data_IF_030723992038
#
_entry.id   IF_030723992038
#
_cell.length_a   1.000
_cell.length_b   1.000
_cell.length_c   1.000
_cell.angle_alpha   90.00
_cell.angle_beta   90.00
_cell.angle_gamma   90.00
#
_symmetry.space_group_name_H-M   'P 1'
#
loop_
_entity.id
_entity.type
_entity.pdbx_description
1 polymer ?
#
# COMPACT_ATOMS: atom_id res chain seq x y z
N UNK A 1 25.67 -13.86 22.10
CA UNK A 1 25.42 -13.01 20.85
C UNK A 1 25.11 -13.58 19.98
N UNK A 2 24.64 -15.25 19.83
CA UNK A 2 24.33 -16.13 18.46
C UNK A 2 22.69 -16.04 18.29
N UNK A 3 21.64 -15.92 19.71
CA UNK A 3 20.72 -16.20 19.40
C UNK A 3 19.96 -15.44 19.30
N UNK A 4 19.87 -14.43 19.35
CA UNK A 4 18.80 -12.89 19.06
C UNK A 4 18.88 -13.35 17.22
N UNK A 5 19.72 -13.12 16.77
CA UNK A 5 19.86 -13.24 15.13
C UNK A 5 18.84 -14.63 14.74
N UNK A 6 18.98 -15.61 15.17
CA UNK A 6 18.27 -16.73 15.36
C UNK A 6 16.44 -16.65 15.37
N UNK A 7 16.10 -15.74 16.34
CA UNK A 7 14.81 -15.56 16.22
C UNK A 7 14.46 -14.23 15.48
N UNK A 8 14.84 -13.14 15.45
CA UNK A 8 14.41 -12.49 13.89
C UNK A 8 13.87 -13.34 13.11
N UNK A 9 15.26 -14.10 12.24
CA UNK A 9 14.31 -14.67 11.10
C UNK A 9 13.13 -15.95 11.46
N UNK A 10 13.09 -16.29 12.22
CA UNK A 10 11.78 -17.06 12.96
C UNK A 10 9.98 -16.34 12.42
N UNK A 11 10.46 -14.63 12.82
CA UNK A 11 9.16 -14.01 12.16
C UNK A 11 9.33 -13.87 10.97
N UNK A 12 10.06 -14.32 9.95
CA UNK A 12 9.80 -14.62 9.02
C UNK A 12 9.29 -15.38 8.14
N UNK A 13 8.99 -16.54 8.62
CA UNK A 13 8.21 -17.79 7.87
C UNK A 13 6.83 -17.19 8.39
N UNK A 14 6.17 -16.30 7.87
CA UNK A 14 4.59 -16.14 8.25
C UNK A 14 3.54 -16.36 7.07
N UNK A 15 3.31 -17.59 7.15
CA UNK A 15 1.79 -17.97 6.47
C UNK A 15 1.41 -17.51 4.87
N UNK A 16 1.38 -18.12 4.05
CA UNK A 16 1.15 -17.19 2.88
C UNK A 16 -0.28 -17.26 2.23
N UNK A 17 -1.39 -17.33 3.11
CA UNK A 17 -2.29 -17.08 3.57
C UNK A 17 -3.21 -15.95 3.72
N UNK A 18 -2.75 -14.56 3.94
CA UNK A 18 -3.30 -13.49 4.39
C UNK A 18 -2.82 -12.60 2.78
N UNK A 19 -3.39 -12.85 1.60
CA UNK A 19 -3.76 -12.51 0.51
C UNK A 19 -4.23 -11.44 0.96
N UNK A 20 -4.17 -10.27 0.45
CA UNK A 20 -4.89 -8.91 0.26
C UNK A 20 -5.88 -9.04 -0.98
N UNK A 21 -7.11 -8.29 -0.96
CA UNK A 21 -7.64 -9.01 -1.91
C UNK A 21 -7.73 -8.69 -3.43
N UNK A 22 -7.37 -7.33 -3.66
CA UNK A 22 -6.48 -6.91 -4.75
C UNK A 22 -5.00 -7.31 -4.50
N UNK A 23 -4.69 -7.77 -3.82
CA UNK A 23 -3.04 -8.24 -4.40
C UNK A 23 -2.41 -7.69 -4.23
N UNK A 24 -1.08 -7.98 -3.55
CA UNK A 24 0.39 -7.49 -4.09
C UNK A 24 0.68 -7.80 -5.54
N UNK A 25 0.50 -6.94 -6.32
CA UNK A 25 0.04 -7.02 -8.29
C UNK A 25 1.25 -7.44 -8.62
N UNK A 26 1.08 -7.75 -9.62
CA UNK A 26 1.99 -7.89 -10.95
C UNK A 26 3.65 -7.72 -10.59
N UNK A 27 4.60 -8.32 -10.47
CA UNK A 27 6.29 -8.27 -9.97
C UNK A 27 6.60 -8.00 -11.31
N UNK A 28 7.04 -6.79 -11.89
CA UNK A 28 8.02 -6.49 -13.12
C UNK A 28 9.25 -6.09 -12.55
N UNK A 29 10.38 -6.79 -12.72
CA UNK A 29 11.77 -6.37 -12.30
C UNK A 29 12.93 -6.83 -13.67
N UNK A 30 14.16 -5.68 -13.36
CA UNK A 30 14.72 -5.47 -14.87
C UNK A 30 15.59 -4.33 -14.21
N UNK A 31 17.13 -4.54 -15.25
CA UNK A 31 17.82 -2.99 -15.08
C UNK A 31 17.51 -1.98 -15.97
N UNK A 32 17.49 -0.77 -15.52
CA UNK A 32 16.76 0.64 -16.25
C UNK A 32 17.98 1.27 -16.33
N UNK A 33 18.65 2.11 -17.18
CA UNK A 33 19.19 3.25 -16.58
C UNK A 33 18.28 4.44 -15.96
N UNK A 34 18.55 4.80 -15.30
CA UNK A 34 18.57 5.89 -14.17
C UNK A 34 18.92 7.52 -14.70
N UNK A 35 18.33 8.24 -15.31
CA UNK A 35 18.89 9.73 -15.67
C UNK A 35 18.77 10.03 -14.15
N UNK A 36 20.15 10.79 -13.85
CA UNK A 36 20.63 11.77 -11.99
C UNK A 36 20.11 12.91 -12.47
N UNK A 37 19.10 13.38 -11.92
CA UNK A 37 18.68 14.87 -11.20
C UNK A 37 20.21 15.91 -11.75
N UNK A 38 20.79 15.94 -10.94
CA UNK A 38 22.03 16.81 -11.17
C UNK A 38 23.05 16.63 -12.29
N UNK A 39 23.31 15.21 -12.80
CA UNK A 39 24.39 15.32 -13.45
C UNK A 39 24.23 14.54 -14.99
N UNK A 40 22.93 14.25 -14.91
CA UNK A 40 22.10 13.92 -16.40
C UNK A 40 22.79 12.58 -16.72
N UNK A 41 23.64 12.28 -16.25
CA UNK A 41 24.59 11.00 -16.55
C UNK A 41 23.65 9.59 -16.10
N UNK A 42 23.21 8.63 -16.84
CA UNK A 42 22.79 7.33 -16.57
C UNK A 42 23.68 6.90 -15.89
N UNK A 43 22.80 5.97 -14.91
CA UNK A 43 23.09 5.60 -13.84
C UNK A 43 22.13 3.69 -14.16
N UNK A 44 23.05 2.20 -14.46
CA UNK A 44 22.31 1.50 -14.16
C UNK A 44 21.80 1.24 -13.01
N UNK A 45 20.94 0.58 -12.80
CA UNK A 45 19.78 0.35 -11.48
C UNK A 45 19.18 -0.93 -11.66
N UNK A 46 18.85 -1.53 -10.39
CA UNK A 46 17.90 -2.88 -10.64
C UNK A 46 16.68 -1.95 -10.01
N UNK A 47 15.07 -2.04 -10.98
CA UNK A 47 14.10 -1.57 -11.04
C UNK A 47 13.29 -2.60 -10.46
N UNK A 48 12.24 -2.48 -9.39
CA UNK A 48 11.11 -3.93 -9.31
C UNK A 48 10.06 -2.96 -8.94
N UNK A 49 9.51 -3.35 -9.84
CA UNK A 49 7.73 -2.88 -9.64
C UNK A 49 7.04 -4.15 -8.53
N UNK A 50 6.23 -3.92 -7.41
CA UNK A 50 5.91 -4.85 -6.64
C UNK A 50 4.47 -4.50 -6.55
N UNK A 51 3.19 -4.93 -7.22
CA UNK A 51 2.17 -4.32 -6.80
C UNK A 51 2.59 -2.55 -7.23
N UNK A 52 1.81 -1.87 -6.19
CA UNK A 52 1.82 -0.36 -6.71
C UNK A 52 3.45 -0.11 -6.18
N UNK A 53 4.49 -0.68 -5.90
CA UNK A 53 5.68 -0.71 -4.88
C UNK A 53 6.61 -0.21 -5.83
N UNK A 54 7.26 0.52 -5.88
CA UNK A 54 8.51 0.81 -6.98
C UNK A 54 9.84 1.33 -5.94
N UNK A 55 10.83 -0.06 -6.61
CA UNK A 55 12.20 0.21 -5.96
C UNK A 55 12.87 0.10 -7.03
N UNK A 56 14.30 1.27 -6.48
CA UNK A 56 15.25 1.16 -7.13
C UNK A 56 16.84 0.57 -6.29
N UNK A 57 17.35 -0.52 -7.12
CA UNK A 57 18.48 -1.22 -6.35
C UNK A 57 19.57 -0.68 -7.18
N UNK A 58 21.13 -0.79 -6.48
CA UNK A 58 22.44 -0.77 -7.03
C UNK A 58 22.44 -2.02 -7.78
N UNK A 59 21.89 -3.42 -7.31
CA UNK A 59 21.59 -4.66 -7.97
C UNK A 59 20.75 -5.76 -7.38
N UNK A 60 19.98 -6.62 -7.78
CA UNK A 60 19.08 -7.62 -7.58
C UNK A 60 18.79 -8.01 -5.90
N UNK A 61 20.82 -8.19 -5.76
CA UNK A 61 20.45 -8.26 -4.21
C UNK A 61 20.52 -7.29 -3.14
N UNK A 62 20.88 -5.99 -3.72
CA UNK A 62 20.86 -4.59 -2.61
C UNK A 62 19.85 -4.06 -1.74
N UNK A 63 19.71 -4.05 -1.17
CA UNK A 63 18.69 -3.56 -0.44
C UNK A 63 18.37 -2.15 -1.68
N UNK A 64 16.88 -1.77 -1.31
CA UNK A 64 16.51 -0.31 -2.35
C UNK A 64 17.05 0.97 -1.55
N UNK A 65 17.53 1.57 -3.07
CA UNK A 65 18.06 3.04 -2.59
C UNK A 65 16.98 3.96 -2.86
N UNK A 66 16.10 3.57 -2.80
CA UNK A 66 14.53 4.14 -2.31
C UNK A 66 13.47 3.30 -2.91
N UNK A 67 12.39 3.37 -2.12
CA UNK A 67 11.05 3.07 -2.58
C UNK A 67 10.10 4.37 -2.19
N UNK A 68 9.26 3.89 -3.75
CA UNK A 68 7.99 4.92 -3.79
C UNK A 68 6.37 4.41 -4.53
N UNK A 69 5.53 4.51 -4.30
CA UNK A 69 4.21 4.29 -4.45
C UNK A 69 3.90 4.81 -6.08
N UNK A 70 3.73 4.09 -6.77
CA UNK A 70 3.79 4.38 -8.28
C UNK A 70 1.77 4.74 -8.22
N UNK A 71 1.34 4.43 -7.47
CA UNK A 71 -0.53 5.13 -7.56
C UNK A 71 -0.57 6.51 -7.64
N UNK A 72 -1.45 7.05 -8.58
CA UNK A 72 -1.89 8.40 -9.20
C UNK A 72 -0.46 8.75 -9.68
N UNK A 73 0.30 8.23 -10.42
CA UNK A 73 1.22 8.95 -10.85
C UNK A 73 1.50 8.98 -12.51
N UNK A 74 1.20 9.91 -13.35
CA UNK A 74 1.40 10.03 -14.63
C UNK A 74 2.44 9.52 -15.41
N UNK A 75 2.48 8.50 -16.35
CA UNK A 75 3.16 7.32 -16.72
C UNK A 75 3.37 7.93 -17.84
N UNK A 76 4.24 7.99 -18.66
CA UNK A 76 4.34 8.09 -20.25
C UNK A 76 5.81 7.80 -21.30
N UNK A 77 5.68 7.36 -21.99
CA UNK A 77 6.82 7.19 -23.13
C UNK A 77 7.61 8.53 -23.46
N UNK A 78 8.81 8.74 -23.41
CA UNK A 78 9.65 10.15 -23.73
C UNK A 78 9.83 10.33 -24.88
N UNK A 79 10.44 11.81 -25.18
CA UNK A 79 10.56 11.65 -26.57
C UNK A 79 11.55 11.09 -27.21
N UNK A 80 12.24 10.01 -26.97
CA UNK A 80 12.79 9.05 -27.54
C UNK A 80 12.27 7.87 -27.02
N UNK A 81 12.50 7.02 -27.84
CA UNK A 81 11.27 5.27 -27.51
C UNK A 81 11.83 4.73 -26.66
N UNK A 82 12.92 4.84 -26.33
CA UNK A 82 13.13 4.03 -25.47
C UNK A 82 13.46 4.91 -23.68
N UNK A 83 12.79 6.00 -23.61
CA UNK A 83 12.51 6.50 -22.45
C UNK A 83 11.09 6.15 -22.01
N UNK A 84 11.07 6.15 -20.84
CA UNK A 84 10.30 6.19 -19.51
C UNK A 84 9.94 7.49 -18.70
N UNK A 85 9.02 7.97 -18.57
CA UNK A 85 8.49 8.79 -17.80
C UNK A 85 7.72 8.50 -16.72
N UNK A 86 8.19 8.77 -15.48
CA UNK A 86 7.32 8.82 -14.16
C UNK A 86 6.75 10.37 -13.52
N UNK A 87 6.14 10.86 -13.33
CA UNK A 87 5.91 11.82 -12.89
C UNK A 87 4.76 11.58 -11.68
N UNK A 88 5.62 11.45 -10.52
CA UNK A 88 5.02 11.86 -9.04
C UNK A 88 5.05 13.20 -8.66
N UNK A 89 4.55 13.38 -7.34
CA UNK A 89 4.21 14.79 -7.16
C UNK A 89 5.17 15.65 -6.11
N UNK A 90 6.08 14.64 -5.98
CA UNK A 90 7.81 15.31 -5.53
C UNK A 90 8.65 15.14 -6.59
N UNK A 91 8.90 14.47 -7.01
CA UNK A 91 9.83 14.01 -8.59
C UNK A 91 9.29 13.62 -10.08
N UNK A 92 10.65 13.50 -11.08
CA UNK A 92 10.12 13.00 -12.24
C UNK A 92 11.35 12.04 -12.16
N UNK A 93 10.65 10.84 -12.71
CA UNK A 93 12.38 10.10 -12.83
C UNK A 93 11.67 9.16 -14.14
N UNK A 94 13.18 10.11 -14.81
CA UNK A 94 13.56 9.11 -16.36
C UNK A 94 14.35 7.74 -16.61
N UNK A 95 13.85 6.73 -16.28
CA UNK A 95 14.61 5.78 -16.90
C UNK A 95 14.66 5.41 -18.45
N UNK A 96 15.53 4.59 -18.95
CA UNK A 96 16.20 4.06 -20.07
C UNK A 96 16.47 2.82 -20.33
N UNK A 97 15.28 2.24 -21.21
CA UNK A 97 15.55 0.20 -21.85
C UNK A 97 16.51 0.20 -22.89
N UNK A 98 16.28 -0.94 -22.82
CA UNK A 98 17.99 -1.62 -23.82
C UNK A 98 16.73 -1.34 -25.10
N UNK A 99 15.62 -1.27 -25.47
CA UNK A 99 14.92 -1.65 -26.42
C UNK A 99 13.82 -0.58 -25.88
N UNK A 100 12.86 -0.65 -27.33
CA UNK A 100 11.67 0.02 -27.60
C UNK A 100 10.52 -0.84 -27.10
N UNK A 101 10.77 -2.21 -27.20
CA UNK A 101 9.49 -3.20 -26.69
C UNK A 101 9.51 -3.06 -24.97
N UNK A 102 11.06 -3.32 -24.81
CA UNK A 102 10.85 -2.99 -23.19
C UNK A 102 10.44 -2.10 -22.60
N UNK A 103 10.65 -0.81 -23.27
CA UNK A 103 9.94 0.09 -22.64
C UNK A 103 8.52 0.24 -22.58
N UNK A 104 8.40 -0.26 -24.09
CA UNK A 104 6.26 -0.56 -23.94
C UNK A 104 5.68 -1.32 -22.72
N UNK A 105 6.65 -2.62 -22.88
CA UNK A 105 6.32 -3.34 -21.88
C UNK A 105 5.89 -2.70 -20.26
N UNK A 106 7.07 -1.84 -19.90
CA UNK A 106 7.46 -0.98 -18.59
C UNK A 106 6.92 0.23 -18.33
N UNK A 107 6.10 0.75 -19.07
CA UNK A 107 5.07 1.56 -19.53
C UNK A 107 3.58 1.48 -18.91
N UNK A 108 3.37 -0.03 -19.75
CA UNK A 108 2.04 -0.90 -19.68
C UNK A 108 2.43 -1.30 -18.04
N UNK A 109 3.05 -1.50 -17.99
CA UNK A 109 3.35 -2.24 -16.36
C UNK A 109 3.07 -0.67 -15.04
N UNK A 110 3.65 -0.52 -15.76
CA UNK A 110 3.66 1.01 -14.83
C UNK A 110 2.10 2.10 -14.80
N UNK A 111 1.62 2.20 -15.93
CA UNK A 111 0.10 2.40 -15.91
C UNK A 111 -0.81 1.76 -15.25
N UNK A 112 -0.77 0.23 -15.70
CA UNK A 112 -1.50 -1.02 -15.00
C UNK A 112 -1.63 -0.63 -13.59
N UNK A 113 -0.04 -0.62 -13.32
CA UNK A 113 -0.05 -0.23 -11.68
C UNK A 113 -0.55 1.44 -11.08
N UNK A 114 -0.59 2.23 -11.78
CA UNK A 114 -0.94 3.12 -11.27
C UNK A 114 -2.92 3.64 -11.23
N UNK A 115 -2.68 2.60 -11.96
CA UNK A 115 -4.57 2.34 -12.02
C UNK A 115 -4.93 1.74 -10.68
N UNK A 116 -4.23 0.83 -10.24
CA UNK A 116 -4.90 0.05 -8.90
C UNK A 116 -5.53 0.67 -8.00
N UNK A 117 -5.98 2.06 -8.04
CA UNK A 117 -6.30 2.45 -6.87
C UNK A 117 -7.30 2.43 -6.00
N UNK A 118 -7.49 2.40 -4.63
CA UNK A 118 -8.74 2.27 -4.07
C UNK A 118 -10.04 2.43 -4.52
N UNK A 119 -9.87 3.42 -5.60
CA UNK A 119 -11.37 4.17 -6.19
C UNK A 119 -11.89 3.40 -7.35
N UNK A 120 -10.86 2.29 -7.87
CA UNK A 120 -10.71 0.96 -9.06
C UNK A 120 -11.57 -0.20 -8.13
N UNK A 121 -11.75 -0.62 -6.90
CA UNK A 121 -12.21 -1.46 -6.48
C UNK A 121 -13.16 -1.63 -5.53
N UNK A 122 -13.19 -0.20 -5.05
CA UNK A 122 -14.24 0.44 -3.74
C UNK A 122 -14.78 2.06 -4.07
N UNK A 123 -15.86 1.78 -3.80
CA UNK A 123 -17.19 2.75 -4.16
C UNK A 123 -17.45 3.51 -2.30
N UNK A 124 -16.87 4.58 -2.42
CA UNK A 124 -16.66 5.56 -1.47
C UNK A 124 -18.23 6.18 -0.45
N UNK A 125 -18.36 6.06 0.35
CA UNK A 125 -19.42 6.34 1.24
C UNK A 125 -18.95 7.76 1.70
N UNK A 126 -20.07 8.10 2.61
CA UNK A 126 -20.00 9.45 4.00
C UNK A 126 -18.91 8.69 4.94
N UNK A 127 -18.18 9.96 5.22
CA UNK A 127 -17.45 9.82 6.66
C UNK A 127 -18.70 9.26 8.05
N UNK A 128 -17.77 8.75 8.65
CA UNK A 128 -18.60 8.02 9.80
C UNK A 128 -17.64 8.02 10.82
N UNK A 129 -16.84 8.32 10.48
CA UNK A 129 -15.74 9.39 11.91
C UNK A 129 -14.40 9.74 11.71
N UNK A 130 -14.16 11.28 12.23
CA UNK A 130 -12.77 11.94 11.86
C UNK A 130 -12.41 12.34 13.39
N UNK A 131 -10.75 12.11 13.41
CA UNK A 131 -10.15 12.50 14.90
C UNK A 131 -8.71 12.07 14.58
N UNK A 132 -7.98 12.17 15.36
CA UNK A 132 -6.24 12.04 15.74
C UNK A 132 -5.84 11.00 14.97
N UNK A 133 -6.79 10.14 14.81
CA UNK A 133 -6.35 8.87 13.97
C UNK A 133 -6.78 8.96 12.45
N UNK A 134 -6.78 9.78 11.94
CA UNK A 134 -7.58 10.22 10.63
C UNK A 134 -9.37 10.17 10.54
N UNK A 135 -8.97 9.52 9.22
CA UNK A 135 -10.50 9.54 8.83
C UNK A 135 -11.48 8.76 8.53
N UNK A 136 -12.13 8.43 8.87
CA UNK A 136 -13.27 6.67 8.52
C UNK A 136 -14.27 6.97 7.34
N UNK A 137 -14.70 6.31 6.65
CA UNK A 137 -15.54 6.54 5.85
C UNK A 137 -15.59 5.16 5.33
N UNK A 138 -17.18 4.96 5.15
CA UNK A 138 -17.82 4.19 4.37
C UNK A 138 -17.35 3.60 3.56
N UNK A 139 -17.54 2.30 2.31
CA UNK A 139 -17.31 1.78 1.36
C UNK A 139 -18.03 0.42 0.72
N UNK A 140 -18.18 0.81 -0.47
CA UNK A 140 -18.83 -0.87 -0.75
C UNK A 140 -18.06 -1.07 -1.56
N UNK A 141 -17.61 -2.79 -2.11
CA UNK A 141 -16.98 -3.54 -3.28
C UNK A 141 -17.80 -2.84 -4.47
N UNK A 142 -17.02 -2.60 -5.48
CA UNK A 142 -17.55 -2.65 -7.19
C UNK A 142 -17.16 -4.09 -7.64
N UNK A 143 -16.82 -5.09 -6.94
CA UNK A 143 -17.45 -6.64 -7.25
C UNK A 143 -18.74 -6.79 -6.96
N UNK A 144 -19.75 -6.82 -8.51
CA UNK A 144 -21.13 -7.14 -8.33
C UNK A 144 -21.46 -8.91 -7.45
N UNK A 145 -19.81 -9.55 -6.95
CA UNK A 145 -20.55 -10.69 -6.06
C UNK A 145 -20.06 -10.10 -4.79
N UNK A 146 -20.37 -9.38 -4.18
CA UNK A 146 -19.45 -8.71 -2.87
C UNK A 146 -20.19 -7.39 -2.74
N UNK A 147 -21.83 -7.92 -1.87
CA UNK A 147 -22.68 -7.26 -1.30
C UNK A 147 -22.41 -6.49 0.00
N UNK A 148 -20.90 -6.88 0.36
CA UNK A 148 -20.55 -6.41 2.17
C UNK A 148 -20.22 -4.97 2.19
N UNK A 149 -20.10 -4.23 3.11
CA UNK A 149 -20.02 -3.26 3.36
C UNK A 149 -18.69 -3.14 4.27
N UNK A 150 -17.97 -2.01 3.54
CA UNK A 150 -16.60 -2.03 4.38
C UNK A 150 -16.26 -0.65 5.15
N UNK A 151 -15.15 -0.12 5.49
CA UNK A 151 -14.90 0.92 6.09
C UNK A 151 -13.18 1.46 5.63
N UNK A 152 -13.05 2.81 5.12
CA UNK A 152 -11.80 3.01 4.78
C UNK A 152 -11.42 3.90 6.14
N UNK A 153 -10.28 3.98 7.03
CA UNK A 153 -9.58 4.11 7.53
C UNK A 153 -8.16 4.93 6.62
N UNK A 154 -8.33 6.17 6.45
CA UNK A 154 -7.08 6.97 5.64
C UNK A 154 -6.69 7.88 6.63
N UNK A 155 -5.14 7.43 6.55
CA UNK A 155 -4.46 8.22 7.47
C UNK A 155 -3.10 8.98 6.23
N UNK A 156 -3.05 10.27 6.98
CA UNK A 156 -2.42 10.80 6.01
C UNK A 156 -1.36 11.28 6.71
N UNK A 157 -0.08 10.90 5.32
CA UNK A 157 1.48 10.90 5.62
C UNK A 157 2.15 11.99 5.93
N UNK A 158 2.43 12.71 6.93
CA UNK A 158 3.14 13.97 7.65
C UNK A 158 4.56 13.43 8.00
N UNK A 159 5.17 14.70 7.64
CA UNK A 159 6.49 14.78 6.79
C UNK A 159 7.70 13.88 8.30
N UNK A 160 6.91 14.20 9.55
CA UNK A 160 7.91 14.21 10.76
C UNK A 160 8.17 12.52 11.12
N UNK A 161 7.07 11.67 11.01
CA UNK A 161 6.97 10.78 12.24
C UNK A 161 6.54 9.30 11.69
N UNK A 162 6.25 9.03 10.38
CA UNK A 162 5.12 7.39 9.85
C UNK A 162 5.70 6.49 9.28
N UNK A 163 6.59 6.75 8.66
CA UNK A 163 7.23 5.57 8.10
C UNK A 163 7.27 4.23 8.51
N UNK A 164 7.88 4.38 9.49
CA UNK A 164 8.18 3.34 10.64
C UNK A 164 7.02 2.75 11.18
N UNK A 165 6.02 3.67 11.65
CA UNK A 165 4.95 3.39 12.43
C UNK A 165 4.07 3.09 11.41
N UNK A 166 3.57 2.98 10.32
CA UNK A 166 2.90 2.88 9.27
C UNK A 166 3.56 1.32 8.83
N UNK A 167 5.13 0.91 8.48
CA UNK A 167 5.44 -0.21 8.63
C UNK A 167 5.68 -1.21 9.15
N UNK A 168 5.05 -0.56 10.91
CA UNK A 168 4.92 -1.56 11.74
C UNK A 168 3.98 -1.93 11.82
N UNK A 169 2.74 -1.22 11.38
CA UNK A 169 1.23 -1.08 11.90
C UNK A 169 0.54 -2.23 10.68
N UNK A 170 0.93 -1.53 9.33
CA UNK A 170 1.11 -2.66 7.97
C UNK A 170 1.21 -3.76 8.46
N UNK A 171 2.31 -4.22 8.78
CA UNK A 171 3.14 -5.98 9.36
C UNK A 171 1.75 -6.22 10.10
N UNK A 172 1.72 -5.87 11.40
CA UNK A 172 0.63 -6.53 12.54
C UNK A 172 -0.30 -6.95 11.65
N UNK A 173 -0.61 -5.56 10.82
CA UNK A 173 -2.28 -5.87 10.73
C UNK A 173 -2.52 -6.65 9.42
N UNK A 174 -1.39 -7.07 8.47
CA UNK A 174 -1.49 -8.11 7.58
C UNK A 174 -1.16 -9.39 8.12
N UNK A 175 -1.29 -9.63 9.46
CA UNK A 175 -0.99 -10.81 9.81
C UNK A 175 -1.67 -11.93 10.86
N UNK A 176 -3.04 -10.74 11.36
CA UNK A 176 -3.70 -11.07 12.09
C UNK A 176 -5.22 -11.36 11.37
N UNK A 177 -5.74 -12.82 11.71
CA UNK A 177 -7.24 -12.65 11.37
C UNK A 177 -7.88 -13.18 12.52
N UNK A 178 -8.86 -12.84 13.25
CA UNK A 178 -9.46 -13.81 14.42
C UNK A 178 -11.11 -13.28 14.68
N UNK A 179 -11.84 -13.68 14.79
CA UNK A 179 -13.40 -13.30 14.98
C UNK A 179 -13.28 -12.26 15.78
N UNK A 180 -12.65 -12.41 16.95
CA UNK A 180 -12.69 -11.01 17.76
C UNK A 180 -11.95 -9.93 17.12
N UNK A 181 -11.37 -10.03 16.49
CA UNK A 181 -10.48 -9.00 15.78
C UNK A 181 -10.56 -8.02 14.37
N UNK A 182 -10.80 -7.04 14.34
CA UNK A 182 -11.38 -6.37 12.86
C UNK A 182 -10.83 -7.02 12.03
N UNK A 183 -10.87 -7.39 11.03
CA UNK A 183 -10.08 -8.27 10.04
C UNK A 183 -10.09 -6.88 8.77
N UNK A 184 -8.59 -7.16 8.01
CA UNK A 184 -8.06 -6.06 7.08
C UNK A 184 -8.53 -6.90 5.48
N UNK A 185 -8.88 -6.60 4.81
CA UNK A 185 -9.00 -6.88 3.54
C UNK A 185 -8.04 -6.28 2.37
N UNK A 186 -8.04 -5.06 2.40
CA UNK A 186 -6.75 -4.45 1.25
C UNK A 186 -6.16 -3.09 2.29
N UNK A 187 -4.74 -2.86 1.14
CA UNK A 187 -4.45 -1.55 1.63
C UNK A 187 -3.61 -0.87 0.59
N UNK A 188 -4.13 0.49 0.58
CA UNK A 188 -3.61 1.47 -0.57
C UNK A 188 -2.87 2.44 0.14
N UNK A 189 -1.62 2.53 -0.46
CA UNK A 189 -0.85 3.48 -0.15
C UNK A 189 -0.34 4.13 -1.47
N UNK A 190 -0.22 5.39 -1.35
CA UNK A 190 -0.02 6.96 -2.08
C UNK A 190 0.87 7.42 -1.49
N UNK A 191 1.58 8.73 -2.26
CA UNK A 191 2.28 9.34 -1.62
C UNK A 191 1.81 10.19 -0.70
N UNK A 192 0.93 10.07 -0.09
CA UNK A 192 -0.34 11.41 0.81
C UNK A 192 -0.83 10.53 1.79
N UNK A 193 -1.21 9.62 1.54
CA UNK A 193 -2.09 8.64 2.96
C UNK A 193 -1.90 7.36 3.02
N UNK A 194 -2.17 6.79 3.78
CA UNK A 194 -2.21 4.82 3.81
C UNK A 194 -3.78 5.16 3.86
N UNK A 195 -4.55 4.03 3.39
CA UNK A 195 -5.73 3.40 3.39
C UNK A 195 -5.76 1.92 3.70
N UNK A 196 -6.98 1.66 4.78
CA UNK A 196 -6.89 0.76 4.98
C UNK A 196 -8.25 0.45 5.00
N UNK A 197 -8.63 -0.92 4.30
CA UNK A 197 -10.01 -1.11 4.04
C UNK A 197 -10.53 -2.35 4.55
N UNK A 198 -10.90 -2.11 5.76
CA UNK A 198 -11.61 -2.94 7.02
C UNK A 198 -12.87 -3.44 7.07
N UNK A 199 -13.06 -4.23 7.47
CA UNK A 199 -14.30 -4.82 7.89
C UNK A 199 -15.34 -3.45 9.31
N UNK A 200 -16.63 -3.57 8.58
CA UNK A 200 -17.70 -3.03 8.92
C UNK A 200 -18.24 -3.17 10.13
N UNK A 201 -18.23 -2.51 11.68
CA UNK A 201 -18.69 -2.88 12.27
C UNK A 201 -20.40 -2.31 12.91
N UNK A 202 -21.03 -2.72 12.13
CA UNK A 202 -22.42 -1.81 12.51
C UNK A 202 -22.70 -1.13 13.68
N UNK A 203 -22.73 -2.09 15.27
CA UNK A 203 -22.51 -1.87 16.60
C UNK A 203 -22.33 -0.49 16.83
N UNK A 204 -21.22 -0.06 15.70
CA UNK A 204 -20.86 1.64 16.52
C UNK A 204 -19.28 1.36 17.50
N UNK A 205 -18.81 2.13 18.24
CA UNK A 205 -17.90 2.31 19.41
C UNK A 205 -18.57 1.62 20.86
N UNK A 206 -17.59 0.86 21.23
CA UNK A 206 -17.96 0.12 22.22
C UNK A 206 -18.22 1.61 23.83
N UNK A 207 -17.65 2.24 23.57
CA UNK A 207 -17.36 3.46 24.26
C UNK A 207 -18.72 4.30 24.35
N UNK A 208 -19.21 4.28 23.52
CA UNK A 208 -20.52 5.17 23.09
C UNK A 208 -21.98 4.42 23.40
N UNK A 209 -21.30 2.82 23.10
CA UNK A 209 -22.39 1.87 23.72
C UNK A 209 -22.84 2.28 25.48
N UNK A 210 -21.30 1.59 25.93
CA UNK A 210 -21.26 2.04 27.35
C UNK A 210 -21.78 3.12 27.50
N UNK A 211 -21.71 4.57 27.55
CA UNK A 211 -22.19 5.92 27.55
C UNK A 211 -23.92 5.46 27.54
N UNK A 212 -24.59 5.28 26.27
CA UNK A 212 -25.99 5.11 26.29
C UNK A 212 -26.78 4.11 26.34
N UNK A 213 -26.23 3.07 26.49
CA UNK A 213 -26.83 1.92 27.36
C UNK A 213 -26.78 2.16 29.07
N UNK A 214 -28.70 1.60 29.27
CA UNK A 214 -28.40 1.01 30.52
C UNK A 214 -27.72 0.10 31.37
N UNK A 215 -27.04 0.60 32.56
CA UNK A 215 -25.50 -0.29 33.24
C UNK A 215 -25.80 -1.58 32.59
N UNK A 216 -24.33 -2.05 32.08
CA UNK A 216 -24.23 -3.34 31.36
C UNK A 216 -24.12 -4.05 32.92
N UNK A 217 -25.26 -4.91 32.95
CA UNK A 217 -25.05 -6.51 34.09
C UNK A 217 -23.64 -7.34 34.30
N UNK A 218 -22.89 -6.89 35.36
CA UNK A 218 -22.15 -8.12 35.00
C UNK A 218 -21.55 -9.44 33.78
N UNK A 219 -22.84 -10.22 33.71
CA UNK A 219 -22.67 -11.39 32.88
C UNK A 219 -22.50 -11.00 31.31
N UNK A 220 -23.11 -9.28 30.80
CA UNK A 220 -22.50 -9.21 29.46
C UNK A 220 -21.60 -8.64 29.08
N UNK A 221 -21.02 -7.99 30.69
CA UNK A 221 -19.16 -7.41 30.46
C UNK A 221 -18.04 -8.78 30.14
N UNK A 222 -18.48 -9.86 30.92
CA UNK A 222 -17.32 -11.26 31.05
C UNK A 222 -17.60 -11.95 29.44
N UNK A 223 -18.35 -11.55 28.57
CA UNK A 223 -18.47 -12.57 27.56
C UNK A 223 -17.21 -12.07 26.53
#
# INVERSE_FOLDING_TARGET
MADVRAKLNAIASFNPSAQLRHGEGKVVDGYLLKVGKTMHMPTKRYIRLTGASLTSSRDESSPPSWEKSVLDCKVYGGSKPKHIIIEMEDRRLELIAETEEEARVWIKSFEDASGQKLEAFYKMGHTIGAGAFGTVRLARSKDPSDERMYVVKILEKTRKNQRKFLERETAILRSIRHPNIVSIYDIFENDKALYLVMEYCPGGDLFDMVCNTIPVTEQHAAA
#
